data_IF_591516012820
#
_entry.id   IF_591516012820
#
_cell.length_a   1.000
_cell.length_b   1.000
_cell.length_c   1.000
_cell.angle_alpha   90.00
_cell.angle_beta   90.00
_cell.angle_gamma   90.00
#
_symmetry.space_group_name_H-M   'P 1'
#
loop_
_entity.id
_entity.type
_entity.pdbx_description
1 polymer ?
#
# COMPACT_ATOMS: atom_id res chain seq x y z
N UNK A 1 22.01 0.49 -9.02
CA UNK A 1 21.50 -0.75 -8.94
C UNK A 1 19.57 -1.09 -9.50
N UNK A 2 19.70 -1.50 -10.35
CA UNK A 2 18.31 -1.57 -10.66
C UNK A 2 16.74 -2.66 -9.57
N UNK A 3 17.68 -2.95 -8.48
CA UNK A 3 16.47 -3.75 -7.83
C UNK A 3 15.28 -3.07 -6.99
N UNK A 4 16.40 -1.46 -6.51
CA UNK A 4 15.50 -0.78 -5.82
C UNK A 4 14.20 -0.36 -6.47
N UNK A 5 14.06 0.47 -7.53
CA UNK A 5 12.80 0.41 -8.70
C UNK A 5 11.97 -0.64 -8.30
N UNK A 6 12.39 -1.89 -8.74
CA UNK A 6 11.95 -3.16 -8.64
C UNK A 6 11.21 -3.32 -7.09
N UNK A 7 11.56 -3.65 -5.90
CA UNK A 7 10.97 -3.49 -4.89
C UNK A 7 10.19 -2.45 -4.56
N UNK A 8 9.97 -0.83 -4.75
CA UNK A 8 9.50 -0.14 -5.16
C UNK A 8 8.11 -0.18 -5.72
N UNK A 9 8.27 -0.79 -6.72
CA UNK A 9 7.33 -1.21 -7.64
C UNK A 9 6.21 -2.32 -7.23
N UNK A 10 6.77 -3.30 -6.32
CA UNK A 10 5.82 -4.58 -5.98
C UNK A 10 5.40 -3.99 -4.37
N UNK A 11 6.13 -3.08 -3.48
CA UNK A 11 5.58 -2.82 -2.79
C UNK A 11 4.04 -1.99 -2.90
N UNK A 12 4.02 -0.61 -3.96
CA UNK A 12 3.33 0.06 -4.92
C UNK A 12 1.94 -1.35 -4.94
N UNK A 13 2.67 -2.25 -5.68
CA UNK A 13 1.31 -3.06 -6.34
C UNK A 13 0.69 -4.05 -4.88
N UNK A 14 1.67 -4.78 -3.86
CA UNK A 14 0.35 -5.13 -3.16
C UNK A 14 -0.17 -3.76 -2.33
N UNK A 15 0.24 -2.58 -2.00
CA UNK A 15 -0.62 -1.46 -1.95
C UNK A 15 -2.03 -1.14 -2.12
N UNK A 16 -1.90 -1.38 -3.81
CA UNK A 16 -3.22 -1.02 -4.86
C UNK A 16 -3.89 -2.58 -4.58
N UNK A 17 -3.45 -3.90 -4.32
CA UNK A 17 -4.67 -4.87 -4.18
C UNK A 17 -4.97 -4.69 -2.39
N UNK A 18 -4.48 -3.74 -1.35
CA UNK A 18 -4.99 -3.73 0.00
C UNK A 18 -5.79 -2.86 -0.03
N UNK A 19 -5.94 -1.60 -1.15
CA UNK A 19 -6.76 -0.75 -1.41
C UNK A 19 -7.93 -1.51 -1.99
N UNK A 20 -7.65 -1.69 -3.00
CA UNK A 20 -8.76 -2.52 -3.71
C UNK A 20 -10.02 -3.22 -3.13
N UNK A 21 -8.86 -4.05 -1.98
CA UNK A 21 -9.57 -5.14 -1.47
C UNK A 21 -10.34 -4.10 -0.14
N UNK A 22 -9.95 -3.17 0.36
CA UNK A 22 -10.60 -2.30 1.16
C UNK A 22 -11.78 -1.70 0.73
N UNK A 23 -11.89 -1.41 -0.28
CA UNK A 23 -12.71 -0.31 -1.45
C UNK A 23 -13.68 -1.46 -1.84
N UNK A 24 -13.16 -2.48 -2.39
CA UNK A 24 -14.85 -3.49 -2.37
C UNK A 24 -15.66 -4.05 -1.37
N UNK A 25 -14.60 -4.25 0.07
CA UNK A 25 -15.18 -4.32 1.35
C UNK A 25 -16.21 -2.83 1.60
N UNK A 26 -15.48 -1.66 1.49
CA UNK A 26 -16.41 -0.78 1.47
C UNK A 26 -18.12 -0.74 0.45
N UNK A 27 -17.78 -1.08 -0.27
CA UNK A 27 -18.53 -0.97 -1.44
C UNK A 27 -19.67 -1.65 -0.88
N UNK A 28 -19.16 -3.50 -0.56
CA UNK A 28 -20.11 -4.87 -0.24
C UNK A 28 -20.91 -4.59 1.41
N UNK A 29 -20.28 -3.86 1.94
CA UNK A 29 -20.57 -3.59 3.65
C UNK A 29 -21.48 -2.33 3.44
N UNK A 30 -20.84 -1.17 2.66
CA UNK A 30 -21.46 0.17 2.97
C UNK A 30 -20.33 0.79 4.04
N UNK A 31 -21.41 1.86 4.37
CA UNK A 31 -20.40 3.04 5.01
C UNK A 31 -19.63 2.37 6.70
N UNK A 32 -20.38 1.30 7.18
CA UNK A 32 -19.90 0.39 8.41
C UNK A 32 -18.15 0.22 8.14
N UNK A 33 -17.56 0.66 9.21
CA UNK A 33 -16.34 0.48 9.18
C UNK A 33 -15.75 -0.94 9.74
N UNK A 34 -15.71 -2.25 9.61
CA UNK A 34 -15.36 -3.05 9.93
C UNK A 34 -14.13 -2.95 10.64
N UNK A 35 -13.95 -4.44 11.36
CA UNK A 35 -12.17 -3.87 11.74
C UNK A 35 -11.33 -5.06 11.12
N UNK A 36 -12.26 -5.39 9.72
CA UNK A 36 -11.78 -6.12 8.81
C UNK A 36 -10.99 -5.16 7.94
N UNK A 37 -11.64 -4.02 7.36
CA UNK A 37 -11.33 -2.68 6.39
C UNK A 37 -10.61 -1.89 6.88
N UNK A 38 -10.78 -2.01 8.30
CA UNK A 38 -9.24 -1.16 9.38
C UNK A 38 -8.16 -1.59 8.86
N UNK A 39 -8.26 -2.98 8.96
CA UNK A 39 -6.72 -3.72 9.32
C UNK A 39 -6.44 -3.62 7.74
N UNK A 40 -7.23 -3.74 6.65
CA UNK A 40 -6.64 -3.58 5.33
C UNK A 40 -6.54 -2.46 5.03
N UNK A 41 -7.04 -1.34 5.42
CA UNK A 41 -6.38 0.29 5.22
C UNK A 41 -4.91 0.56 5.81
N UNK A 42 -4.69 0.21 7.52
CA UNK A 42 -3.63 -0.46 8.06
C UNK A 42 -2.69 -0.66 7.04
N UNK A 43 -2.89 -1.84 6.50
CA UNK A 43 -1.70 -2.22 6.29
C UNK A 43 -1.47 -2.09 4.09
N UNK A 44 -2.22 -1.32 3.97
CA UNK A 44 -1.96 -0.01 2.71
C UNK A 44 -1.34 0.92 2.74
N UNK A 45 -1.72 1.59 4.37
CA UNK A 45 -0.83 2.88 4.52
C UNK A 45 0.73 2.49 4.72
N UNK A 46 1.17 1.00 5.58
CA UNK A 46 2.10 0.46 6.14
C UNK A 46 2.88 0.19 4.61
N UNK A 47 2.23 -0.30 3.35
CA UNK A 47 2.80 -0.44 2.57
C UNK A 47 3.28 0.84 1.52
N UNK A 48 2.32 1.89 1.69
CA UNK A 48 2.35 2.52 0.67
C UNK A 48 3.57 3.84 1.56
N UNK A 49 3.68 3.36 2.74
CA UNK A 49 4.94 4.43 3.45
C UNK A 49 6.44 3.90 3.40
N UNK A 50 6.39 2.54 3.53
CA UNK A 50 7.58 1.33 2.84
C UNK A 50 7.79 2.18 1.45
N UNK A 51 6.95 2.10 0.49
CA UNK A 51 7.34 2.09 -0.75
C UNK A 51 8.17 3.64 -1.38
N UNK A 52 6.93 4.76 -0.25
CA UNK A 52 7.49 6.06 -0.42
C UNK A 52 9.03 6.52 0.04
N UNK A 53 9.26 5.66 1.30
CA UNK A 53 10.99 5.48 1.59
C UNK A 53 11.44 5.31 1.26
N UNK A 54 11.29 3.77 0.35
CA UNK A 54 12.24 3.60 -0.83
C UNK A 54 12.51 4.27 -1.94
N UNK A 55 11.50 4.63 -1.70
CA UNK A 55 11.93 5.89 -3.13
C UNK A 55 12.60 7.09 -3.00
N UNK A 56 12.58 7.82 -1.65
CA UNK A 56 13.20 8.56 -1.28
C UNK A 56 14.42 8.17 -0.93
N UNK A 57 14.76 7.11 -0.45
CA UNK A 57 16.00 6.77 -0.40
C UNK A 57 16.95 6.46 -1.34
N UNK A 58 16.15 5.88 -2.75
CA UNK A 58 16.73 5.82 -3.90
C UNK A 58 17.05 7.03 -4.69
N UNK A 59 16.32 8.11 -4.35
CA UNK A 59 16.75 9.27 -5.20
C UNK A 59 17.87 10.22 -3.69
N UNK A 60 18.02 9.88 -3.11
CA UNK A 60 18.98 10.68 -2.28
C UNK A 60 20.58 9.86 -1.92
N UNK A 61 20.47 8.86 -2.52
CA UNK A 61 21.61 7.40 -2.81
C UNK A 61 22.20 8.06 -4.42
N UNK A 62 21.35 8.00 -5.26
CA UNK A 62 21.33 8.40 -6.37
C UNK A 62 21.30 9.93 -7.57
#
# INVERSE_FOLDING_TARGET
MPIIPLISALFLFIFLVFLTLSLRDFLAQGATMTIRRRIWLRMAMIFAAVAAGLYFLHRYIT
#
